data_IF_209141457797
#
_entry.id   IF_209141457797
#
_cell.length_a   1.000
_cell.length_b   1.000
_cell.length_c   1.000
_cell.angle_alpha   90.00
_cell.angle_beta   90.00
_cell.angle_gamma   90.00
#
_symmetry.space_group_name_H-M   'P 1'
#
loop_
_entity.id
_entity.type
_entity.pdbx_description
1 polymer ?
#
# COMPACT_ATOMS: atom_id res chain seq x y z
N UNK A 1 9.77 -14.98 18.49
CA UNK A 1 10.82 -14.43 17.48
C UNK A 1 10.10 -15.47 15.77
N UNK A 2 9.70 -14.13 15.12
CA UNK A 2 9.31 -14.61 13.50
C UNK A 2 7.60 -13.82 13.46
N UNK A 3 7.68 -13.31 12.81
CA UNK A 3 6.39 -12.31 11.84
C UNK A 3 7.24 -11.51 11.17
N UNK A 4 8.28 -11.05 10.52
CA UNK A 4 8.19 -10.46 9.38
C UNK A 4 8.06 -11.03 8.04
N UNK A 5 6.82 -11.58 8.03
CA UNK A 5 6.76 -12.40 6.29
C UNK A 5 5.62 -12.21 5.40
N UNK A 6 5.18 -10.73 5.51
CA UNK A 6 4.36 -10.26 4.64
C UNK A 6 4.31 -8.97 4.22
N UNK A 7 5.68 -8.13 3.90
CA UNK A 7 5.97 -6.99 3.24
C UNK A 7 5.87 -7.52 1.83
N UNK A 8 6.21 -8.58 1.24
CA UNK A 8 5.92 -8.62 -0.19
C UNK A 8 4.22 -9.36 -0.58
N UNK A 9 3.37 -9.24 0.20
CA UNK A 9 2.26 -9.82 0.13
C UNK A 9 1.31 -8.85 -0.62
N UNK A 10 1.69 -7.78 -0.81
CA UNK A 10 0.94 -6.29 -0.96
C UNK A 10 0.79 -6.44 -2.62
N UNK A 11 -0.46 -6.95 -3.14
CA UNK A 11 -0.81 -7.22 -4.48
C UNK A 11 -0.80 -6.07 -5.32
N UNK A 12 -0.18 -5.44 -5.97
CA UNK A 12 -0.46 -4.57 -7.22
C UNK A 12 -2.01 -4.44 -8.45
N UNK A 13 -2.57 -3.46 -7.70
CA UNK A 13 -4.10 -3.63 -7.91
C UNK A 13 -4.25 -3.58 -9.37
N UNK A 14 -3.18 -2.75 -10.45
CA UNK A 14 -3.60 -3.09 -11.53
C UNK A 14 -3.55 -4.44 -12.21
N UNK A 15 -2.02 -5.00 -11.80
CA UNK A 15 -1.44 -6.24 -12.29
C UNK A 15 -2.17 -7.50 -11.52
N UNK A 16 -2.59 -7.55 -10.82
CA UNK A 16 -2.81 -8.47 -9.48
C UNK A 16 -1.85 -9.31 -8.62
N UNK A 17 -0.52 -8.93 -9.43
CA UNK A 17 0.23 -9.74 -8.89
C UNK A 17 1.21 -8.79 -7.60
N UNK A 18 1.89 -9.66 -7.12
CA UNK A 18 2.58 -9.54 -6.42
C UNK A 18 3.80 -9.07 -6.78
N UNK A 19 4.95 -8.31 -5.91
CA UNK A 19 6.43 -7.47 -6.42
C UNK A 19 7.29 -8.58 -6.42
N UNK A 20 7.08 -10.03 -5.74
CA UNK A 20 7.56 -11.30 -6.32
C UNK A 20 7.14 -12.16 -7.60
N UNK A 21 6.04 -11.61 -8.12
CA UNK A 21 5.68 -12.04 -9.10
C UNK A 21 5.84 -11.74 -10.50
N UNK A 22 6.38 -10.05 -10.34
CA UNK A 22 6.51 -9.21 -11.36
C UNK A 22 7.91 -9.39 -11.62
N UNK A 23 8.32 -8.81 -13.10
CA UNK A 23 9.61 -8.86 -13.54
C UNK A 23 9.90 -7.27 -13.53
N UNK A 24 11.49 -7.52 -13.47
CA UNK A 24 11.89 -5.58 -13.21
C UNK A 24 11.37 -5.39 -14.21
N UNK A 25 10.96 -5.08 -15.88
CA UNK A 25 10.46 -4.63 -16.38
C UNK A 25 9.16 -4.13 -16.61
N UNK A 26 8.52 -4.78 -15.79
CA UNK A 26 7.07 -4.67 -15.06
C UNK A 26 7.15 -3.61 -14.05
N UNK A 27 7.93 -4.03 -13.05
CA UNK A 27 8.34 -2.75 -11.88
C UNK A 27 8.56 -1.47 -12.63
N UNK A 28 9.34 -1.32 -13.15
CA UNK A 28 10.01 -0.39 -13.26
C UNK A 28 8.95 0.75 -14.37
N UNK A 29 7.99 -0.44 -15.29
CA UNK A 29 6.82 0.25 -15.48
C UNK A 29 5.64 1.12 -14.88
N UNK A 30 5.85 0.65 -13.74
CA UNK A 30 4.43 0.86 -12.80
C UNK A 30 4.65 1.93 -13.08
N UNK A 31 3.68 2.99 -12.65
CA UNK A 31 3.64 4.61 -12.82
C UNK A 31 4.27 4.75 -11.06
N UNK A 32 5.12 5.15 -11.35
CA UNK A 32 5.97 5.86 -9.87
C UNK A 32 4.43 6.91 -9.18
N UNK A 33 4.42 5.58 -8.10
CA UNK A 33 3.48 6.06 -7.11
C UNK A 33 3.63 7.80 -6.41
N UNK A 34 2.70 8.94 -6.69
CA UNK A 34 3.31 10.54 -6.70
C UNK A 34 3.69 10.22 -5.04
N UNK A 35 4.87 10.64 -5.21
CA UNK A 35 5.48 10.37 -3.55
C UNK A 35 4.86 11.72 -2.32
N UNK A 36 4.25 11.00 -2.09
CA UNK A 36 3.13 11.76 -1.15
C UNK A 36 4.33 12.34 -0.29
N UNK A 37 4.31 13.29 0.17
CA UNK A 37 5.16 14.08 0.93
C UNK A 37 4.45 14.10 2.29
N UNK A 38 5.24 13.96 3.05
CA UNK A 38 5.52 13.16 5.01
C UNK A 38 3.86 14.43 5.51
N UNK A 39 2.98 15.41 4.95
CA UNK A 39 2.41 16.00 5.54
C UNK A 39 1.13 15.50 4.64
N UNK A 40 0.94 15.11 3.71
CA UNK A 40 -0.09 14.17 3.03
C UNK A 40 -0.18 12.94 3.31
N UNK A 41 0.82 12.20 3.88
CA UNK A 41 1.09 10.49 4.17
C UNK A 41 0.44 10.66 5.25
N UNK A 42 0.78 11.83 6.22
CA UNK A 42 -0.42 11.60 7.50
C UNK A 42 -1.27 12.51 7.50
N UNK A 43 -1.92 12.94 7.08
CA UNK A 43 -2.77 13.46 6.35
C UNK A 43 -4.18 12.37 6.25
N UNK A 44 -3.51 11.40 5.24
CA UNK A 44 -4.05 10.22 5.00
C UNK A 44 -4.22 8.91 6.11
N UNK A 45 -3.05 9.48 7.08
CA UNK A 45 -3.12 8.32 7.84
C UNK A 45 -4.25 8.36 9.23
N UNK A 46 -4.42 9.63 8.80
CA UNK A 46 -5.68 11.00 9.83
C UNK A 46 -7.20 10.43 9.58
N UNK A 47 -7.04 10.54 8.41
CA UNK A 47 -8.36 10.37 7.27
C UNK A 47 -8.89 8.65 8.05
N UNK A 48 -7.74 7.88 7.28
CA UNK A 48 -8.07 5.92 7.02
C UNK A 48 -8.38 5.72 9.11
N UNK A 49 -7.71 6.81 9.90
CA UNK A 49 -8.34 6.36 11.09
C UNK A 49 -10.05 6.97 11.81
N UNK A 50 -9.66 8.06 11.25
CA UNK A 50 -11.08 8.35 11.20
C UNK A 50 -12.49 7.03 10.76
N UNK A 51 -12.43 6.61 9.20
CA UNK A 51 -13.28 5.68 8.27
C UNK A 51 -13.07 4.43 9.78
N UNK A 52 -11.91 4.20 9.93
CA UNK A 52 -12.41 2.69 10.82
C UNK A 52 -12.74 2.92 11.97
N UNK A 53 -12.84 4.14 12.86
CA UNK A 53 -13.51 4.12 13.88
C UNK A 53 -14.92 4.70 13.92
N UNK A 54 -15.33 5.15 12.81
CA UNK A 54 -17.13 4.91 12.62
C UNK A 54 -17.32 3.69 11.83
N UNK A 55 -16.51 2.71 11.40
CA UNK A 55 -16.77 1.84 10.70
C UNK A 55 -16.95 0.37 11.63
N UNK A 56 -16.27 0.73 12.78
CA UNK A 56 -16.50 -0.37 14.28
C UNK A 56 -17.70 0.15 14.97
N UNK A 57 -18.32 1.31 14.64
CA UNK A 57 -19.47 2.07 15.84
C UNK A 57 -20.56 1.70 15.13
N UNK A 58 -20.95 1.19 13.80
CA UNK A 58 -21.92 0.92 13.35
C UNK A 58 -22.69 -0.53 13.20
#
# INVERSE_FOLDING_TARGET
>A
MKKAEDAGAVKDEITGKTIREMSWDELLSLPATERLTTEQAMQRMKEARVDRDKSQSA
#
